data_IF_405751053372
#
_entry.id   IF_405751053372
#
_cell.length_a   1.000
_cell.length_b   1.000
_cell.length_c   1.000
_cell.angle_alpha   90.00
_cell.angle_beta   90.00
_cell.angle_gamma   90.00
#
_symmetry.space_group_name_H-M   'P 1'
#
loop_
_entity.id
_entity.type
_entity.pdbx_description
1 polymer ?
#
# COMPACT_ATOMS: atom_id res chain seq x y z
N UNK A 1 16.91 8.55 -12.99
CA UNK A 1 16.81 7.36 -12.74
C UNK A 1 15.06 6.63 -13.18
N UNK A 2 15.34 5.61 -13.67
CA UNK A 2 14.04 4.66 -14.15
C UNK A 2 14.11 3.44 -13.54
N UNK A 3 12.47 3.52 -13.56
CA UNK A 3 11.87 1.94 -12.82
C UNK A 3 12.56 0.76 -13.70
N UNK A 4 12.48 -0.37 -13.44
CA UNK A 4 12.95 -1.76 -14.21
C UNK A 4 11.20 -2.31 -14.40
N UNK A 5 10.73 -3.29 -14.81
CA UNK A 5 9.46 -3.47 -15.46
C UNK A 5 8.66 -3.92 -14.38
N UNK A 6 9.22 -4.99 -13.10
CA UNK A 6 8.45 -5.09 -12.00
C UNK A 6 8.57 -3.96 -11.20
N UNK A 7 9.23 -3.04 -11.11
CA UNK A 7 8.68 -1.61 -10.52
C UNK A 7 7.78 -1.34 -11.46
N UNK A 8 7.67 -0.66 -12.15
CA UNK A 8 6.46 -0.36 -13.02
C UNK A 8 4.83 -1.22 -12.77
N UNK A 9 5.55 -2.33 -12.79
CA UNK A 9 3.92 -3.27 -12.08
C UNK A 9 3.19 -2.97 -10.87
N UNK A 10 4.69 -3.25 -9.93
CA UNK A 10 4.32 -2.47 -8.58
C UNK A 10 3.30 -1.24 -8.47
N UNK A 11 4.31 -0.11 -9.16
CA UNK A 11 3.64 0.92 -8.90
C UNK A 11 2.44 1.32 -9.64
N UNK A 12 2.05 0.77 -10.84
CA UNK A 12 0.63 0.77 -11.39
C UNK A 12 -0.53 -0.54 -10.53
N UNK A 13 -0.25 -1.16 -9.80
CA UNK A 13 -1.00 -1.88 -9.26
C UNK A 13 -1.23 -1.36 -7.60
N UNK A 14 -0.62 -0.40 -7.60
CA UNK A 14 -0.50 0.29 -5.82
C UNK A 14 -1.28 1.65 -6.19
N UNK A 15 -1.22 1.93 -7.09
CA UNK A 15 -1.78 3.41 -8.17
C UNK A 15 -3.14 3.16 -8.71
N UNK A 16 -3.41 1.89 -8.97
CA UNK A 16 -4.73 1.48 -9.32
C UNK A 16 -5.97 0.79 -7.65
N UNK A 17 -5.10 0.36 -7.12
CA UNK A 17 -5.60 0.27 -5.57
C UNK A 17 -5.77 1.57 -4.97
N UNK A 18 -4.78 2.48 -4.88
CA UNK A 18 -4.97 3.46 -4.70
C UNK A 18 -6.26 4.60 -5.08
N UNK A 19 -6.42 4.79 -6.24
CA UNK A 19 -7.61 5.33 -6.73
C UNK A 19 -9.26 4.70 -6.95
N UNK A 20 -9.06 3.32 -6.91
CA UNK A 20 -10.29 2.62 -6.65
C UNK A 20 -10.93 2.20 -4.93
N UNK A 21 -10.01 2.30 -4.39
CA UNK A 21 -10.03 1.56 -2.55
C UNK A 21 -9.76 3.22 -1.55
N UNK A 22 -8.78 3.67 -1.83
CA UNK A 22 -8.69 4.46 -0.99
C UNK A 22 -9.36 6.06 -1.31
N UNK A 23 -8.76 6.53 -2.48
CA UNK A 23 -8.75 7.86 -2.53
C UNK A 23 -10.27 8.42 -2.44
N UNK A 24 -11.04 8.08 -2.73
CA UNK A 24 -12.77 8.03 -3.02
C UNK A 24 -13.36 8.08 -1.38
N UNK A 25 -12.98 7.55 -0.36
CA UNK A 25 -13.05 7.47 0.88
C UNK A 25 -12.17 8.20 2.28
N UNK A 26 -11.03 8.92 1.24
CA UNK A 26 -10.16 9.19 2.26
C UNK A 26 -10.45 10.02 2.92
N UNK A 27 -11.23 11.69 2.44
CA UNK A 27 -11.93 12.48 2.74
C UNK A 27 -12.97 12.07 4.44
N UNK A 28 -13.51 11.40 3.98
CA UNK A 28 -14.67 10.53 4.84
C UNK A 28 -14.20 10.04 5.86
N UNK A 29 -13.28 9.18 5.89
CA UNK A 29 -12.53 8.68 6.98
C UNK A 29 -11.36 9.59 8.00
N UNK A 30 -10.88 10.46 7.13
CA UNK A 30 -10.10 11.58 8.16
C UNK A 30 -11.60 12.45 8.67
N UNK A 31 -13.03 13.08 7.86
CA UNK A 31 -13.82 13.96 8.99
C UNK A 31 -14.26 12.84 10.02
N UNK A 32 -14.60 11.76 9.59
CA UNK A 32 -15.49 10.88 10.35
C UNK A 32 -14.58 9.94 11.44
N UNK A 33 -13.11 10.41 11.68
CA UNK A 33 -11.97 9.50 12.29
C UNK A 33 -12.27 8.01 12.07
N UNK A 34 -12.74 7.45 10.98
CA UNK A 34 -12.75 5.75 11.01
C UNK A 34 -11.70 5.08 10.24
N UNK A 35 -11.44 4.29 11.49
CA UNK A 35 -10.12 3.01 11.14
C UNK A 35 -10.65 2.08 9.76
N UNK A 36 -10.27 2.09 8.63
CA UNK A 36 -10.88 1.69 7.43
C UNK A 36 -10.26 0.35 7.62
N UNK A 37 -11.38 -1.14 8.45
CA UNK A 37 -10.72 -2.12 8.79
C UNK A 37 -10.69 -3.04 7.09
N UNK A 38 -11.72 -2.51 6.18
CA UNK A 38 -12.34 -3.62 5.19
C UNK A 38 -11.40 -3.60 4.19
N UNK A 39 -10.58 -1.99 3.80
CA UNK A 39 -9.71 -1.70 3.16
C UNK A 39 -8.27 -2.00 3.13
N UNK A 40 -8.26 -1.79 4.79
CA UNK A 40 -6.91 -2.50 5.00
C UNK A 40 -6.45 -4.70 4.77
N UNK A 41 -8.05 -4.67 5.09
CA UNK A 41 -8.33 -6.27 4.41
C UNK A 41 -7.65 -6.40 3.01
N UNK A 42 -8.43 -5.73 2.29
CA UNK A 42 -7.96 -5.70 0.80
C UNK A 42 -6.65 -5.29 0.73
N UNK A 43 -6.01 -4.66 0.83
CA UNK A 43 -4.88 -4.47 0.51
C UNK A 43 -3.82 -5.48 1.33
N UNK A 44 -4.09 -6.32 2.88
CA UNK A 44 -3.60 -7.59 3.02
C UNK A 44 -3.47 -8.69 1.75
N UNK A 45 -4.68 -8.71 1.28
CA UNK A 45 -4.79 -9.76 0.52
C UNK A 45 -4.36 -9.30 -0.90
N UNK A 46 -3.47 -8.22 -1.48
CA UNK A 46 -3.12 -7.69 -2.30
C UNK A 46 -1.68 -7.98 -2.07
N UNK A 47 -0.95 -8.45 -0.83
CA UNK A 47 0.17 -8.45 0.01
C UNK A 47 1.31 -6.93 0.58
N UNK A 48 0.44 -5.89 0.46
CA UNK A 48 0.17 -4.71 0.39
C UNK A 48 1.02 -4.40 2.30
N UNK A 49 0.34 -5.57 2.98
CA UNK A 49 0.80 -5.28 4.56
C UNK A 49 1.97 -6.23 4.77
N UNK A 50 2.76 -6.68 3.70
CA UNK A 50 3.94 -7.32 4.10
C UNK A 50 5.00 -7.53 3.13
N UNK A 51 5.20 -6.59 2.71
CA UNK A 51 5.57 -6.43 1.41
C UNK A 51 7.73 -7.06 2.04
N UNK A 52 8.00 -6.55 2.63
CA UNK A 52 9.32 -6.56 3.24
C UNK A 52 9.99 -7.84 4.25
N UNK A 53 7.99 -8.88 4.45
CA UNK A 53 8.34 -9.96 5.24
C UNK A 53 8.68 -10.85 4.48
N UNK A 54 10.03 -11.74 4.80
CA UNK A 54 10.07 -13.09 4.39
C UNK A 54 9.10 -13.88 3.78
N UNK A 55 9.61 -14.46 2.40
CA UNK A 55 8.00 -14.97 1.67
C UNK A 55 7.77 -16.74 2.58
N UNK A 56 9.02 -17.18 3.55
CA UNK A 56 8.83 -18.37 4.62
C UNK A 56 7.94 -18.09 5.48
N UNK A 57 7.63 -16.86 5.70
CA UNK A 57 6.49 -16.47 6.72
C UNK A 57 5.28 -15.94 5.86
N UNK A 58 5.37 -15.65 4.25
CA UNK A 58 3.48 -15.42 3.71
C UNK A 58 4.46 -14.05 3.20
N UNK A 59 5.26 -13.62 3.74
CA UNK A 59 5.52 -12.06 2.98
C UNK A 59 5.83 -11.94 1.02
N UNK A 60 5.99 -10.83 0.83
CA UNK A 60 7.00 -10.79 -0.62
C UNK A 60 8.24 -10.40 -0.47
N UNK A 61 9.04 -10.80 0.48
CA UNK A 61 10.38 -10.54 0.34
C UNK A 61 11.14 -9.28 -0.29
N UNK A 62 10.04 -8.44 -0.60
CA UNK A 62 10.84 -7.53 -1.47
C UNK A 62 11.60 -6.52 -0.97
N UNK A 63 12.52 -5.57 -1.63
CA UNK A 63 13.47 -4.93 -1.61
C UNK A 63 12.92 -3.35 -0.61
N UNK A 64 13.55 -2.39 -0.17
CA UNK A 64 13.21 -1.55 0.74
C UNK A 64 13.04 -0.52 -0.95
N UNK A 65 13.65 -0.24 -1.91
CA UNK A 65 13.21 0.63 -2.98
C UNK A 65 11.88 0.17 -3.75
N UNK A 66 11.47 -1.05 -3.54
CA UNK A 66 10.32 -1.55 -4.40
C UNK A 66 8.80 -0.84 -3.68
N UNK A 67 9.42 -1.51 -1.85
CA UNK A 67 8.30 -1.01 -1.18
C UNK A 67 8.11 0.49 -0.94
N UNK A 68 8.99 1.18 -1.25
CA UNK A 68 8.93 2.54 -1.14
C UNK A 68 8.25 3.07 -2.28
N UNK A 69 8.40 2.69 -3.46
CA UNK A 69 7.34 2.66 -4.61
C UNK A 69 6.10 2.18 -4.67
N UNK A 70 5.75 1.22 -3.99
CA UNK A 70 4.45 0.82 -3.49
C UNK A 70 3.77 1.88 -2.38
N UNK A 71 4.34 2.05 -1.71
CA UNK A 71 4.09 3.10 -0.60
C UNK A 71 3.62 4.45 -1.72
N UNK A 72 4.57 5.15 -1.99
CA UNK A 72 4.57 6.41 -2.59
C UNK A 72 3.03 6.27 -3.59
N UNK A 73 2.64 5.57 -4.52
CA UNK A 73 1.69 5.28 -5.09
C UNK A 73 0.20 5.04 -3.84
N UNK A 74 0.02 4.50 -2.67
CA UNK A 74 -0.87 3.89 -1.83
C UNK A 74 -1.03 5.73 -1.43
N UNK A 75 0.30 6.28 -1.07
CA UNK A 75 -0.18 7.34 -0.16
C UNK A 75 -0.73 9.11 -1.09
N UNK A 76 -1.02 8.73 -2.24
CA UNK A 76 -1.49 9.38 -3.63
C UNK A 76 -3.09 9.17 -3.11
N UNK A 77 -3.28 8.19 -2.58
CA UNK A 77 -5.12 7.98 -2.34
C UNK A 77 -5.49 8.29 -0.85
N UNK A 78 -4.64 7.80 -0.08
CA UNK A 78 -4.22 8.29 1.52
C UNK A 78 -3.46 8.48 1.95
N UNK A 79 -2.59 9.26 2.42
CA UNK A 79 -1.36 9.15 3.25
C UNK A 79 -1.73 8.95 4.66
N UNK A 80 -2.65 9.18 5.48
CA UNK A 80 -3.03 8.73 6.52
C UNK A 80 -3.12 7.17 6.60
N UNK A 81 -4.02 6.27 5.93
CA UNK A 81 -3.86 5.05 6.17
C UNK A 81 -3.00 4.58 5.11
N UNK A 82 -2.03 4.98 4.32
CA UNK A 82 -0.70 4.29 3.94
C UNK A 82 0.45 4.39 5.05
N UNK A 83 0.48 5.64 5.55
CA UNK A 83 1.38 5.67 6.79
C UNK A 83 0.95 4.10 7.85
N UNK A 84 -0.08 4.36 8.36
CA UNK A 84 -0.75 2.60 9.00
C UNK A 84 -0.11 1.60 8.49
N UNK A 85 -0.01 1.65 7.18
CA UNK A 85 0.57 0.28 6.63
C UNK A 85 2.24 0.22 6.75
N UNK A 86 2.91 1.67 6.57
CA UNK A 86 3.99 1.02 6.57
C UNK A 86 4.48 0.95 8.19
N UNK A 87 3.75 1.45 9.11
CA UNK A 87 4.01 0.74 10.20
C UNK A 87 3.79 -0.54 10.76
N UNK A 88 2.68 -1.28 9.91
CA UNK A 88 1.94 -2.34 10.28
C UNK A 88 2.90 -3.42 9.65
N UNK A 89 4.05 -2.64 8.16
CA UNK A 89 5.23 -3.91 7.66
C UNK A 89 6.24 -3.85 8.98
N UNK A 90 6.67 -3.07 9.90
CA UNK A 90 7.80 -3.15 10.56
C UNK A 90 7.45 -3.83 11.23
#
# INVERSE_FOLDING_TARGET
FELNEEQRAFADTASEFAKARLAPMAAKWDEEHIFPKEVLREAGELGFLSLYTPEEQGGLGLSRLDASIIFEQLAMGCTSTTAFMTIHNM
#
